data_IF_863200152083
#
_entry.id   IF_863200152083
#
_cell.length_a   1.000
_cell.length_b   1.000
_cell.length_c   1.000
_cell.angle_alpha   90.00
_cell.angle_beta   90.00
_cell.angle_gamma   90.00
#
_symmetry.space_group_name_H-M   'P 1'
#
loop_
_entity.id
_entity.type
_entity.pdbx_description
1 polymer ?
#
# COMPACT_ATOMS: atom_id res chain seq x y z
N UNK A 1 -12.25 -4.25 -7.53
CA UNK A 1 -10.74 -4.68 -8.07
C UNK A 1 -11.29 -5.96 -9.36
N UNK A 2 -12.38 -6.69 -8.25
CA UNK A 2 -12.78 -8.09 -9.18
C UNK A 2 -13.31 -7.60 -10.99
N UNK A 3 -13.50 -6.91 -11.06
CA UNK A 3 -13.95 -6.40 -12.63
C UNK A 3 -12.87 -6.21 -13.42
N UNK A 4 -11.89 -5.03 -12.53
CA UNK A 4 -10.32 -5.12 -13.18
C UNK A 4 -9.81 -6.24 -13.64
N UNK A 5 -9.54 -7.56 -12.74
CA UNK A 5 -8.80 -8.57 -13.06
C UNK A 5 -9.88 -9.35 -14.02
N UNK A 6 -10.88 -9.44 -14.44
CA UNK A 6 -11.55 -9.71 -15.07
C UNK A 6 -11.27 -9.68 -16.39
N UNK A 7 -11.66 -8.34 -16.19
CA UNK A 7 -11.17 -7.76 -17.56
C UNK A 7 -9.84 -8.02 -18.40
N UNK A 8 -8.79 -7.76 -17.71
CA UNK A 8 -7.55 -7.99 -18.10
C UNK A 8 -7.48 -9.52 -18.24
N UNK A 9 -8.07 -10.58 -18.55
CA UNK A 9 -8.44 -11.65 -18.99
C UNK A 9 -8.36 -11.82 -20.51
N UNK A 10 -8.80 -10.36 -21.26
CA UNK A 10 -8.89 -10.61 -22.54
C UNK A 10 -7.97 -9.63 -23.36
N UNK A 11 -7.00 -9.40 -22.43
CA UNK A 11 -5.84 -8.48 -23.13
C UNK A 11 -4.73 -9.36 -22.94
N UNK A 12 -3.57 -9.89 -23.82
CA UNK A 12 -2.47 -10.55 -23.61
C UNK A 12 -1.27 -9.49 -22.71
N UNK A 13 -0.45 -10.02 -21.77
CA UNK A 13 0.41 -9.15 -20.77
C UNK A 13 -0.24 -7.80 -20.38
N UNK A 14 -1.36 -7.36 -20.20
CA UNK A 14 -1.76 -6.37 -19.55
C UNK A 14 -1.20 -6.18 -18.23
N UNK A 15 -1.44 -4.68 -17.77
CA UNK A 15 -1.12 -4.62 -16.04
C UNK A 15 -2.52 -3.95 -16.04
N UNK A 16 -2.87 -3.66 -14.50
CA UNK A 16 -3.33 -3.03 -13.79
C UNK A 16 -2.81 -1.80 -13.01
N UNK A 17 -2.89 -0.65 -13.55
CA UNK A 17 -2.44 0.59 -12.85
C UNK A 17 -3.14 1.37 -11.97
N UNK A 18 -3.06 1.16 -10.70
CA UNK A 18 -3.87 1.85 -9.87
C UNK A 18 -3.14 3.26 -9.25
N UNK A 19 -4.33 4.13 -8.87
CA UNK A 19 -3.10 5.87 -8.26
C UNK A 19 -3.30 5.66 -6.77
N UNK A 20 -2.89 4.36 -6.47
CA UNK A 20 -2.54 4.58 -5.00
C UNK A 20 -1.47 5.51 -4.75
N UNK A 21 -1.50 6.37 -4.13
CA UNK A 21 -0.21 7.39 -3.39
C UNK A 21 0.45 7.24 -2.63
N UNK A 22 1.15 7.97 -1.80
CA UNK A 22 1.78 8.06 -0.32
C UNK A 22 0.91 8.31 0.85
N UNK A 23 -0.04 8.76 0.45
CA UNK A 23 -0.98 8.89 1.69
C UNK A 23 -1.76 7.69 2.16
N UNK A 24 -2.29 7.41 0.90
CA UNK A 24 -2.83 5.82 0.28
C UNK A 24 -2.00 4.88 1.50
N UNK A 25 -0.62 4.74 1.47
CA UNK A 25 0.03 3.79 1.97
C UNK A 25 -0.06 4.15 3.21
N UNK A 26 0.57 5.06 3.95
CA UNK A 26 -0.04 6.12 5.47
C UNK A 26 -1.07 5.48 5.80
N UNK A 27 -1.88 5.13 5.25
CA UNK A 27 -3.42 4.85 5.92
C UNK A 27 -3.08 3.72 6.12
N UNK A 28 -2.62 2.62 5.07
CA UNK A 28 -2.89 1.37 5.09
C UNK A 28 -2.21 0.67 6.47
N UNK A 29 -0.55 1.44 6.49
CA UNK A 29 0.25 0.86 7.04
C UNK A 29 -1.06 1.20 8.87
N UNK A 30 -0.82 2.63 9.47
CA UNK A 30 -2.39 2.81 10.38
C UNK A 30 -3.58 2.06 10.24
N UNK A 31 -4.11 1.65 9.47
CA UNK A 31 -5.05 0.30 9.63
C UNK A 31 -4.50 -0.56 9.73
N UNK A 32 -3.47 -1.30 9.37
CA UNK A 32 -2.56 -2.89 9.92
C UNK A 32 -2.07 -2.59 11.54
N UNK A 33 -1.78 -1.54 11.97
CA UNK A 33 -1.32 -1.44 13.15
C UNK A 33 -2.67 -1.52 13.84
N UNK A 34 -3.23 -0.56 13.77
CA UNK A 34 -4.74 -0.78 14.71
C UNK A 34 -5.68 -2.42 14.66
N UNK A 35 -5.46 -2.35 13.40
CA UNK A 35 -5.94 -4.24 13.27
C UNK A 35 -4.84 -5.23 14.22
N UNK A 36 -3.84 -5.12 14.80
CA UNK A 36 -2.85 -5.87 15.43
C UNK A 36 -1.81 -6.74 14.64
N UNK A 37 -1.32 -5.96 13.50
CA UNK A 37 -0.53 -6.74 12.41
C UNK A 37 0.94 -6.77 13.12
N UNK A 38 1.62 -7.93 12.58
CA UNK A 38 2.51 -8.62 12.61
C UNK A 38 3.49 -7.96 11.39
N UNK A 39 4.98 -8.11 10.99
CA UNK A 39 5.87 -7.66 10.39
C UNK A 39 5.72 -7.47 8.70
N UNK A 40 4.84 -8.60 8.65
CA UNK A 40 4.31 -8.89 7.18
C UNK A 40 3.31 -8.06 7.24
N UNK A 41 2.50 -7.65 7.98
CA UNK A 41 1.24 -6.88 7.44
C UNK A 41 1.98 -4.97 7.94
N UNK A 42 2.93 -4.49 8.38
CA UNK A 42 3.76 -3.51 8.39
C UNK A 42 4.09 -3.47 7.38
N UNK A 43 4.54 -4.21 6.38
CA UNK A 43 5.01 -3.54 5.00
C UNK A 43 3.86 -2.62 3.74
N UNK A 44 2.51 -2.77 4.73
CA UNK A 44 1.27 -2.58 3.84
C UNK A 44 1.24 -2.64 2.57
N UNK A 45 1.85 -2.07 1.10
CA UNK A 45 1.17 -2.16 0.15
C UNK A 45 2.46 -2.35 -0.51
N UNK A 46 2.98 -3.38 -2.09
CA UNK A 46 3.98 -2.80 -2.26
C UNK A 46 3.89 -2.13 -3.97
N UNK A 47 4.70 -1.70 -4.64
CA UNK A 47 4.48 -1.47 -5.88
C UNK A 47 4.05 -2.32 -7.11
N UNK A 48 4.15 -3.58 -6.74
CA UNK A 48 3.55 -4.67 -8.13
C UNK A 48 3.20 -6.29 -7.08
N UNK A 49 1.97 -6.18 -6.92
CA UNK A 49 1.11 -7.37 -6.64
C UNK A 49 0.28 -7.66 -7.43
N UNK A 50 0.88 -9.30 -8.12
CA UNK A 50 0.23 -10.07 -9.02
C UNK A 50 0.02 -9.08 -10.52
N UNK A 51 -0.83 -8.48 -11.05
CA UNK A 51 -0.83 -7.72 -12.12
C UNK A 51 -1.35 -6.44 -11.84
N UNK A 52 -1.82 -5.95 -11.13
CA UNK A 52 -1.44 -4.85 -10.06
C UNK A 52 -0.44 -4.01 -9.97
N UNK A 53 -0.14 -3.04 -10.43
CA UNK A 53 1.02 -1.75 -10.53
C UNK A 53 0.22 -0.81 -9.84
N UNK A 54 1.73 0.15 -8.66
CA UNK A 54 1.48 1.37 -8.40
C UNK A 54 2.16 2.38 -8.26
N UNK A 55 2.45 2.96 -9.31
CA UNK A 55 2.89 3.91 -10.42
C UNK A 55 3.38 4.77 -9.85
N UNK A 56 2.70 5.24 -8.95
CA UNK A 56 2.53 6.73 -7.86
C UNK A 56 2.91 6.92 -6.46
N UNK A 57 2.92 5.71 -6.23
CA UNK A 57 3.50 5.27 -4.73
C UNK A 57 3.88 6.33 -3.68
N UNK A 58 4.66 6.81 -4.71
CA UNK A 58 6.00 7.97 -4.15
C UNK A 58 5.62 9.01 -3.67
N UNK A 59 4.46 9.81 -4.29
CA UNK A 59 4.11 10.80 -4.45
C UNK A 59 2.65 11.27 -3.36
N UNK A 60 2.82 12.38 -2.78
CA UNK A 60 1.93 12.81 -1.59
C UNK A 60 0.65 13.42 -2.41
N UNK A 61 -0.01 12.83 -2.27
CA UNK A 61 -1.98 13.51 -3.09
C UNK A 61 -1.58 14.67 -2.90
N UNK A 62 -1.29 15.65 -1.92
CA UNK A 62 -0.44 17.42 -2.18
C UNK A 62 -0.01 17.88 -3.51
N UNK A 63 1.07 16.57 -4.00
CA UNK A 63 2.25 16.75 -4.93
C UNK A 63 1.53 16.59 -6.39
N UNK A 64 0.34 15.56 -6.14
CA UNK A 64 -0.26 15.45 -7.75
C UNK A 64 -1.64 16.32 -8.18
N UNK A 65 -2.36 16.72 -7.00
CA UNK A 65 -2.75 17.98 -7.62
C UNK A 65 -2.11 19.17 -7.61
N UNK A 66 -1.03 19.69 -7.09
CA UNK A 66 0.35 20.56 -7.89
C UNK A 66 0.11 20.60 -9.17
N UNK A 67 0.43 19.28 -9.36
CA UNK A 67 1.08 18.57 -10.68
C UNK A 67 -0.32 18.66 -11.91
N UNK A 68 -1.33 18.77 -11.35
CA UNK A 68 -2.69 18.58 -11.85
C UNK A 68 -3.00 20.12 -12.09
N UNK A 69 -3.15 20.82 -11.22
CA UNK A 69 -3.08 22.39 -11.41
C UNK A 69 -2.32 23.42 -12.17
N UNK A 70 -0.80 22.55 -12.04
CA UNK A 70 -0.02 23.49 -12.95
C UNK A 70 -0.11 23.19 -14.78
N UNK A 71 -0.56 21.79 -15.10
CA UNK A 71 -0.87 21.48 -16.05
C UNK A 71 -2.32 21.92 -16.42
N UNK A 72 -3.01 22.57 -15.82
CA UNK A 72 -4.46 22.45 -16.27
C UNK A 72 -5.35 21.41 -16.52
N UNK A 73 -5.10 20.23 -15.81
CA UNK A 73 -5.55 18.70 -16.09
C UNK A 73 -7.22 18.95 -15.18
N UNK A 74 -7.75 18.99 -15.90
CA UNK A 74 -9.53 18.82 -15.11
C UNK A 74 -9.45 17.19 -14.45
N UNK A 75 -10.16 17.20 -13.30
CA UNK A 75 -10.53 15.88 -12.38
C UNK A 75 -11.65 16.12 -12.02
N UNK A 76 -12.38 14.71 -12.01
CA UNK A 76 -13.26 14.88 -10.63
C UNK A 76 -13.23 14.47 -9.05
N UNK A 77 -13.67 15.00 -8.45
CA UNK A 77 -14.03 14.67 -7.16
C UNK A 77 -15.16 13.86 -6.64
N UNK A 78 -14.77 12.48 -6.76
CA UNK A 78 -15.64 11.83 -6.23
C UNK A 78 -16.34 11.97 -4.56
N UNK A 79 -17.37 12.10 -4.13
CA UNK A 79 -17.85 12.40 -3.26
C UNK A 79 -17.73 11.68 -2.27
N UNK A 80 -17.70 9.99 -2.78
CA UNK A 80 -18.24 9.15 -1.50
C UNK A 80 -16.57 9.15 -0.37
N UNK A 81 -15.27 9.94 -1.29
CA UNK A 81 -14.10 9.98 -0.21
C UNK A 81 -14.37 11.41 1.05
N UNK A 82 -15.54 11.65 0.93
CA UNK A 82 -16.26 12.57 2.03
C UNK A 82 -16.84 11.63 3.29
N UNK A 83 -17.49 10.88 2.71
CA UNK A 83 -18.33 10.22 3.62
C UNK A 83 -17.68 9.36 4.81
N UNK A 84 -17.91 9.08 6.03
CA UNK A 84 -17.07 8.42 7.51
C UNK A 84 -17.17 7.32 7.52
N UNK A 85 -18.19 6.69 6.55
CA UNK A 85 -18.55 5.24 7.32
C UNK A 85 -18.16 4.36 6.50
N UNK A 86 -16.75 4.92 6.05
CA UNK A 86 -15.60 3.59 5.62
C UNK A 86 -14.20 3.50 7.20
N UNK A 87 -13.68 2.72 7.09
CA UNK A 87 -12.63 3.08 8.21
C UNK A 87 -11.41 3.35 7.68
N UNK A 88 -11.24 3.48 6.67
CA UNK A 88 -10.00 4.11 6.09
C UNK A 88 -10.60 6.04 5.81
N UNK A 89 -11.77 6.42 6.05
CA UNK A 89 -11.81 7.60 5.45
C UNK A 89 -11.92 8.21 7.15
N UNK A 90 -12.61 7.15 8.07
CA UNK A 90 -12.43 8.22 9.42
C UNK A 90 -10.64 8.38 10.11
N UNK A 91 -9.87 7.28 9.30
CA UNK A 91 -8.54 7.48 9.64
C UNK A 91 -8.22 8.75 9.01
N UNK A 92 -8.39 8.96 7.77
CA UNK A 92 -7.48 10.07 7.00
C UNK A 92 -8.46 11.23 7.42
N UNK A 93 -9.44 11.33 7.70
CA UNK A 93 -10.31 12.78 8.04
C UNK A 93 -9.96 13.23 9.65
N UNK A 94 -9.93 12.42 10.27
CA UNK A 94 -10.49 12.22 11.90
C UNK A 94 -9.05 12.07 12.84
N UNK A 95 -8.15 11.05 11.99
CA UNK A 95 -7.10 10.43 13.48
C UNK A 95 -5.79 11.03 12.49
N UNK A 96 -5.52 10.98 11.63
CA UNK A 96 -4.22 11.45 10.89
C UNK A 96 -4.18 12.90 11.21
N UNK A 97 -4.88 13.92 10.92
CA UNK A 97 -4.55 15.22 11.36
C UNK A 97 -4.54 15.56 12.46
N UNK A 98 -5.09 14.80 13.60
CA UNK A 98 -4.91 15.04 14.84
C UNK A 98 -3.17 14.88 15.19
N UNK A 99 -2.86 13.68 14.73
CA UNK A 99 -1.75 13.06 15.20
C UNK A 99 -0.63 14.14 14.26
N UNK A 100 -0.92 14.75 13.39
CA UNK A 100 -0.01 15.24 12.37
C UNK A 100 0.17 17.11 13.29
N UNK A 101 -0.99 17.10 14.02
CA UNK A 101 -0.52 17.91 14.94
C UNK A 101 0.66 18.47 15.64
N UNK A 102 1.08 16.64 16.81
CA UNK A 102 1.83 16.50 17.14
C UNK A 102 3.63 16.33 15.97
N UNK A 103 3.30 15.80 15.38
CA UNK A 103 4.06 15.23 14.10
C UNK A 103 3.69 15.73 12.55
N UNK A 104 4.02 16.66 12.16
CA UNK A 104 3.92 16.98 10.74
C UNK A 104 4.39 16.13 9.91
N UNK A 105 5.49 15.22 10.13
CA UNK A 105 5.67 14.65 9.22
C UNK A 105 5.09 12.96 9.37
N UNK A 106 4.27 12.35 10.19
CA UNK A 106 3.92 11.44 10.57
C UNK A 106 2.96 10.56 9.09
N UNK A 107 2.58 10.84 8.18
CA UNK A 107 2.52 10.23 7.10
C UNK A 107 3.85 9.81 6.22
N UNK A 108 4.68 10.40 6.54
CA UNK A 108 6.10 9.66 6.21
C UNK A 108 7.15 9.02 6.72
N UNK A 109 6.58 9.18 8.33
CA UNK A 109 7.10 8.36 9.20
C UNK A 109 6.74 6.86 9.15
N UNK A 110 5.07 6.92 8.81
CA UNK A 110 4.32 5.75 8.57
C UNK A 110 4.83 4.70 7.30
N UNK A 111 5.41 5.55 6.46
CA UNK A 111 5.57 5.13 5.01
C UNK A 111 7.15 4.63 5.37
N UNK A 112 8.01 4.82 6.24
CA UNK A 112 9.59 4.63 6.92
C UNK A 112 9.22 3.44 7.18
N UNK A 113 8.51 3.63 8.27
CA UNK A 113 7.74 1.82 8.96
C UNK A 113 7.83 0.84 8.32
N UNK A 114 7.14 0.97 7.13
CA UNK A 114 7.00 0.12 5.89
C UNK A 114 8.08 -0.49 5.41
N UNK A 115 8.53 0.35 4.94
CA UNK A 115 10.12 0.28 4.03
C UNK A 115 10.88 -0.54 5.25
N UNK A 116 11.22 -0.19 6.17
CA UNK A 116 12.06 -0.90 7.26
C UNK A 116 11.48 -1.96 7.66
N UNK A 117 10.33 -2.31 7.92
CA UNK A 117 9.41 -3.52 8.04
C UNK A 117 9.66 -4.84 7.20
N UNK A 118 9.94 -4.24 6.08
CA UNK A 118 10.16 -4.74 4.51
C UNK A 118 11.34 -5.08 4.28
N UNK A 119 12.56 -4.43 4.20
CA UNK A 119 13.50 -5.07 4.30
C UNK A 119 14.10 -6.16 5.53
N UNK A 120 12.99 -5.91 6.76
CA UNK A 120 13.50 -6.84 7.83
C UNK A 120 12.70 -8.02 7.46
N UNK A 121 11.46 -7.94 7.10
CA UNK A 121 11.24 -9.46 6.53
C UNK A 121 11.65 -9.67 5.29
N UNK A 122 12.20 -9.44 4.26
CA UNK A 122 12.97 -10.14 3.36
C UNK A 122 13.84 -10.97 3.63
N UNK A 123 15.20 -10.26 4.92
CA UNK A 123 15.80 -10.72 5.22
C UNK A 123 15.70 -12.09 6.72
N UNK A 124 14.47 -11.62 7.01
CA UNK A 124 13.88 -13.00 7.83
C UNK A 124 13.65 -14.46 7.29
N UNK A 125 13.20 -13.99 5.95
CA UNK A 125 12.41 -14.57 4.60
C UNK A 125 13.71 -15.46 4.19
N UNK A 126 14.54 -14.99 3.78
CA UNK A 126 16.05 -15.08 3.02
C UNK A 126 16.23 -16.26 4.07
N UNK A 127 16.43 -15.75 5.50
CA UNK A 127 17.14 -16.87 6.49
C UNK A 127 16.45 -18.06 6.90
N UNK A 128 14.83 -17.65 6.83
CA UNK A 128 13.77 -19.11 6.98
C UNK A 128 14.08 -20.26 5.93
N UNK A 129 13.83 -19.40 5.01
CA UNK A 129 13.82 -20.53 3.25
C UNK A 129 15.49 -20.94 3.71
N UNK A 130 16.51 -20.94 3.98
CA UNK A 130 18.06 -20.99 3.86
C UNK A 130 17.69 -22.14 5.07
N UNK A 131 17.05 -22.16 6.02
CA UNK A 131 17.40 -23.10 7.30
C UNK A 131 16.16 -23.84 6.98
N UNK A 132 14.83 -23.73 6.14
CA UNK A 132 13.87 -24.90 5.68
C UNK A 132 14.43 -25.92 4.96
N UNK A 133 15.24 -25.35 3.79
CA UNK A 133 16.62 -26.19 2.69
C UNK A 133 17.36 -27.09 3.55
N UNK A 134 18.03 -26.71 4.40
CA UNK A 134 18.68 -27.67 5.47
C UNK A 134 18.61 -28.72 6.32
N UNK A 135 16.64 -28.29 6.56
CA UNK A 135 16.16 -29.65 7.55
C UNK A 135 15.35 -30.22 6.80
N UNK A 136 15.43 -29.94 5.00
CA UNK A 136 13.99 -30.39 4.77
C UNK A 136 14.50 -32.26 4.29
N UNK A 137 13.85 -32.85 4.77
CA UNK A 137 14.42 -34.08 4.63
C UNK A 137 13.66 -34.99 3.48
N UNK A 138 12.32 -34.43 2.89
CA UNK A 138 12.39 -34.79 2.20
C UNK A 138 10.72 -33.86 1.16
N UNK A 139 11.25 -33.32 -0.22
CA UNK A 139 10.32 -32.34 -0.50
C UNK A 139 9.23 -33.10 -1.20
N UNK A 140 7.50 -33.22 -0.95
CA UNK A 140 6.54 -33.72 -1.47
C UNK A 140 6.38 -32.77 -2.26
N UNK A 141 6.22 -33.48 -3.34
CA UNK A 141 5.46 -32.85 -4.75
C UNK A 141 3.83 -32.86 -4.53
N UNK A 142 3.47 -31.71 -4.31
CA UNK A 142 2.24 -31.85 -3.99
C UNK A 142 1.75 -31.38 -5.75
N UNK A 143 0.96 -31.94 -6.23
CA UNK A 143 0.24 -31.54 -7.87
C UNK A 143 -0.35 -30.19 -7.42
#
# INVERSE_FOLDING_TARGET
>A
MNFLIRLKKNYKNAKIAVAHNMDDQAETVLMRIIRGSGLDGLKAMDYKNGPIIRPIMDFKKSQILKFLDYNKIDYHIDYTNLQRDYTRNKIRLDIIPQIEKINPNFKKSLVNLSEVSKNDYEILKDIEDEIFEKILVKKVKTN
#
